data_IF_032103886885
#
_entry.id   IF_032103886885
#
_cell.length_a   1.000
_cell.length_b   1.000
_cell.length_c   1.000
_cell.angle_alpha   90.00
_cell.angle_beta   90.00
_cell.angle_gamma   90.00
#
_symmetry.space_group_name_H-M   'P 1'
#
loop_
_entity.id
_entity.type
_entity.pdbx_description
1 polymer ?
#
# COMPACT_ATOMS: atom_id res chain seq x y z
N UNK A 1 -6.09 14.76 5.89
CA UNK A 1 -7.20 13.92 6.53
C UNK A 1 -6.63 12.36 6.62
N UNK A 2 -5.66 11.99 5.55
CA UNK A 2 -5.85 10.63 5.59
C UNK A 2 -3.95 10.96 5.23
N UNK A 3 -3.39 11.79 5.84
CA UNK A 3 -1.42 11.94 5.86
C UNK A 3 -0.99 10.44 6.42
N UNK A 4 -1.74 10.20 7.51
CA UNK A 4 -1.39 8.58 7.82
C UNK A 4 -1.13 7.85 7.09
N UNK A 5 -2.02 7.59 6.56
CA UNK A 5 -2.45 6.81 5.55
C UNK A 5 -1.20 6.31 4.45
N UNK A 6 -0.87 8.08 3.75
CA UNK A 6 0.29 7.69 3.01
C UNK A 6 1.57 7.38 3.38
N UNK A 7 1.91 7.67 4.77
CA UNK A 7 2.53 7.19 5.22
C UNK A 7 3.23 5.24 5.31
N UNK A 8 1.66 5.22 6.00
CA UNK A 8 1.42 3.67 5.60
C UNK A 8 1.91 2.97 4.38
N UNK A 9 1.18 3.48 3.16
CA UNK A 9 1.60 2.91 2.03
C UNK A 9 2.98 3.39 1.29
N UNK A 10 3.45 4.19 1.85
CA UNK A 10 5.15 4.38 2.06
C UNK A 10 5.87 3.50 2.20
N UNK A 11 5.64 3.27 3.58
CA UNK A 11 6.14 1.77 4.38
C UNK A 11 5.60 0.60 3.64
N UNK A 12 4.88 0.01 3.05
CA UNK A 12 4.56 -0.59 2.44
C UNK A 12 5.01 -1.05 0.79
N UNK A 13 5.60 -0.26 0.05
CA UNK A 13 6.14 -0.04 -0.48
C UNK A 13 7.65 -0.03 -0.47
N UNK A 14 8.47 0.62 0.33
CA UNK A 14 10.02 -0.10 0.99
C UNK A 14 9.99 -1.05 1.86
N UNK A 15 8.88 -1.95 1.97
CA UNK A 15 8.80 -3.05 2.75
C UNK A 15 8.73 -4.24 1.45
N UNK A 16 7.96 -3.60 0.51
CA UNK A 16 8.07 -4.74 -0.84
C UNK A 16 9.53 -4.94 -1.31
N UNK A 17 10.19 -3.29 -1.34
CA UNK A 17 11.89 -2.98 -2.10
C UNK A 17 12.64 -3.93 -1.06
N UNK A 18 12.46 -4.02 0.04
CA UNK A 18 13.43 -4.86 1.06
C UNK A 18 13.11 -6.52 0.98
N UNK A 19 11.73 -6.31 1.04
CA UNK A 19 11.60 -8.23 0.32
C UNK A 19 11.86 -8.53 -0.79
N UNK A 20 12.48 -7.75 -1.91
CA UNK A 20 12.79 -7.89 -3.51
C UNK A 20 14.43 -8.24 -2.73
N UNK A 21 15.04 -7.81 -1.93
CA UNK A 21 16.55 -8.01 -1.82
C UNK A 21 16.65 -9.47 -1.63
N UNK A 22 17.65 -9.64 -2.62
CA UNK A 22 18.57 -11.41 -2.27
C UNK A 22 19.53 -11.21 -1.05
N UNK A 23 19.59 -10.27 -0.44
CA UNK A 23 20.62 -10.47 0.92
C UNK A 23 19.30 -10.57 2.16
N UNK A 24 18.41 -10.02 2.27
CA UNK A 24 17.02 -10.28 2.98
C UNK A 24 16.41 -11.65 2.73
N UNK A 25 16.30 -11.91 1.52
CA UNK A 25 15.78 -13.36 1.17
C UNK A 25 16.43 -14.53 2.21
N UNK A 26 18.19 -14.52 1.58
CA UNK A 26 18.83 -15.33 1.80
C UNK A 26 18.86 -14.88 3.91
N UNK A 27 18.36 -14.02 4.57
CA UNK A 27 18.46 -14.02 5.89
C UNK A 27 16.57 -14.58 6.27
N UNK A 28 16.74 -15.74 6.59
CA UNK A 28 15.27 -15.83 6.95
C UNK A 28 14.97 -15.35 8.05
N UNK A 29 15.19 -14.65 9.58
CA UNK A 29 14.82 -14.18 10.39
C UNK A 29 14.10 -12.82 9.98
N UNK A 30 14.76 -12.02 9.07
CA UNK A 30 15.01 -10.81 8.58
C UNK A 30 13.99 -10.87 7.90
N UNK A 31 13.69 -11.78 6.63
CA UNK A 31 12.82 -11.81 5.50
C UNK A 31 11.35 -12.04 6.20
N UNK A 32 11.60 -13.47 7.49
CA UNK A 32 10.33 -13.40 8.13
C UNK A 32 9.26 -12.02 8.81
N UNK A 33 10.42 -11.27 9.36
CA UNK A 33 10.14 -9.91 10.12
C UNK A 33 9.43 -9.23 8.85
N UNK A 34 10.06 -9.03 8.20
CA UNK A 34 9.24 -8.29 6.71
C UNK A 34 8.28 -8.38 6.33
N UNK A 35 8.29 -9.92 5.77
CA UNK A 35 6.94 -10.41 5.88
C UNK A 35 5.56 -10.13 6.51
N UNK A 36 5.87 -10.29 7.74
CA UNK A 36 4.50 -10.18 8.74
C UNK A 36 4.63 -8.70 8.76
N UNK A 37 5.68 -7.89 8.78
CA UNK A 37 4.97 -6.35 8.09
C UNK A 37 4.41 -6.40 7.35
N UNK A 38 4.89 -6.74 6.11
CA UNK A 38 4.06 -6.49 5.10
C UNK A 38 2.55 -7.05 4.64
N UNK A 39 2.70 -8.11 5.60
CA UNK A 39 0.94 -8.56 5.91
C UNK A 39 -0.16 -8.01 6.50
N UNK A 40 0.75 -6.99 7.70
CA UNK A 40 -0.17 -6.29 8.49
C UNK A 40 -0.67 -5.04 7.68
N UNK A 41 0.64 -4.72 6.90
CA UNK A 41 0.80 -3.32 6.55
C UNK A 41 -0.79 -3.73 4.99
N UNK A 42 -0.15 -4.73 4.41
CA UNK A 42 -1.62 -5.26 2.94
C UNK A 42 -2.70 -5.00 3.44
N UNK A 43 -3.70 -5.03 4.31
CA UNK A 43 -4.73 -5.13 4.65
C UNK A 43 -5.43 -3.72 4.58
N UNK A 44 -4.25 -2.45 5.48
CA UNK A 44 -4.83 -1.58 5.52
C UNK A 44 -4.73 -0.67 3.91
N UNK A 45 -3.12 -1.00 3.51
CA UNK A 45 -3.57 -0.65 1.95
C UNK A 45 -4.66 -1.13 0.93
N UNK A 46 -4.68 -2.17 0.91
CA UNK A 46 -5.99 -2.35 0.15
C UNK A 46 -7.16 -2.04 0.18
N UNK A 47 -7.51 -1.84 1.66
CA UNK A 47 -9.08 -0.82 1.64
C UNK A 47 -8.22 0.79 1.66
N UNK A 48 -7.38 1.21 1.40
CA UNK A 48 -7.09 2.51 1.34
C UNK A 48 -7.19 2.70 -0.06
N UNK A 49 -6.33 2.16 -0.99
CA UNK A 49 -6.23 2.05 -2.46
C UNK A 49 -7.84 2.13 -3.42
N UNK A 50 -8.54 0.94 -2.71
CA UNK A 50 -9.76 0.68 -2.97
C UNK A 50 -10.69 1.92 -2.58
N UNK A 51 -10.65 2.93 -1.48
CA UNK A 51 -11.34 4.42 -1.43
C UNK A 51 -10.71 5.10 -2.51
N UNK A 52 -9.09 5.44 -2.46
CA UNK A 52 -9.05 6.44 -3.42
C UNK A 52 -9.05 5.89 -5.14
N UNK A 53 -9.58 4.88 -5.33
CA UNK A 53 -10.18 4.70 -6.82
C UNK A 53 -11.67 4.82 -6.41
N UNK A 54 -12.56 4.83 -5.91
CA UNK A 54 -14.06 4.89 -5.80
C UNK A 54 -13.98 6.47 -5.60
N UNK A 55 -13.38 7.03 -4.97
CA UNK A 55 -13.55 8.47 -5.11
C UNK A 55 -13.29 9.11 -6.11
N UNK A 56 -12.02 8.44 -6.99
CA UNK A 56 -11.80 9.08 -8.35
C UNK A 56 -12.63 8.70 -9.15
N UNK A 57 -13.42 7.61 -9.56
CA UNK A 57 -14.57 6.97 -10.28
C UNK A 57 -15.88 8.02 -10.21
N UNK A 58 -15.78 8.50 -8.82
CA UNK A 58 -17.26 9.54 -8.70
C UNK A 58 -17.00 10.54 -9.58
N UNK A 59 -15.85 11.62 -8.80
CA UNK A 59 -14.83 12.70 -9.61
C UNK A 59 -15.44 12.87 -10.65
N UNK A 60 -14.57 10.99 -11.77
CA UNK A 60 -14.78 11.63 -13.21
C UNK A 60 -16.04 11.03 -13.80
N UNK A 61 -16.85 10.44 -13.16
CA UNK A 61 -18.67 10.60 -13.59
C UNK A 61 -18.90 11.59 -13.22
N UNK A 62 -18.56 12.41 -12.46
CA UNK A 62 -19.53 14.05 -11.69
C UNK A 62 -18.48 14.68 -13.23
N UNK A 63 -17.76 14.76 -13.54
CA UNK A 63 -16.97 15.09 -14.48
C UNK A 63 -17.63 15.20 -16.17
N UNK A 64 -17.81 13.57 -16.25
CA UNK A 64 -18.64 13.51 -17.46
C UNK A 64 -19.85 13.78 -17.49
N UNK A 65 -20.46 14.19 -16.56
CA UNK A 65 -22.16 14.64 -16.37
C UNK A 65 -22.15 16.08 -16.49
N UNK A 66 -21.19 16.77 -16.42
CA UNK A 66 -21.05 18.21 -16.78
C UNK A 66 -20.98 18.65 -18.18
N UNK A 67 -20.86 17.78 -18.98
CA UNK A 67 -20.10 17.91 -20.79
C UNK A 67 -21.56 17.30 -21.20
#
# INVERSE_FOLDING_TARGET
MFDKLRGVEKRFSEVETILSDPDIIRNREAYQKHSREHAELNKIVTVFRAYKQIVREIDDSLELMKD
#
